data_IF_673836266923
#
_entry.id   IF_673836266923
#
_cell.length_a   1.000
_cell.length_b   1.000
_cell.length_c   1.000
_cell.angle_alpha   90.00
_cell.angle_beta   90.00
_cell.angle_gamma   90.00
#
_symmetry.space_group_name_H-M   'P 1'
#
loop_
_entity.id
_entity.type
_entity.pdbx_description
1 polymer ?
#
# COMPACT_ATOMS: atom_id res chain seq x y z
N UNK A 1 9.64 3.58 -12.34
CA UNK A 1 9.26 4.76 -13.34
C UNK A 1 10.08 6.22 -11.87
N UNK A 2 9.06 5.92 -10.49
CA UNK A 2 9.36 7.30 -10.01
C UNK A 2 10.98 7.17 -9.10
N UNK A 3 11.08 6.08 -9.70
CA UNK A 3 12.95 6.60 -9.10
C UNK A 3 13.98 6.61 -10.20
N UNK A 4 13.07 6.45 -11.72
CA UNK A 4 14.12 6.65 -12.70
C UNK A 4 13.97 8.17 -13.19
N UNK A 5 12.52 8.63 -13.35
CA UNK A 5 12.35 10.01 -13.87
C UNK A 5 11.74 11.05 -12.91
N UNK A 6 12.56 11.84 -12.57
CA UNK A 6 11.51 12.78 -11.64
C UNK A 6 9.96 13.43 -12.32
N UNK A 7 10.28 14.00 -13.84
CA UNK A 7 9.31 14.65 -14.59
C UNK A 7 8.09 13.58 -14.26
N UNK A 8 7.94 12.20 -14.70
CA UNK A 8 7.00 11.59 -14.47
C UNK A 8 6.59 11.36 -12.90
N UNK A 9 7.68 11.18 -11.75
CA UNK A 9 7.04 11.09 -10.59
C UNK A 9 6.48 12.69 -10.02
N UNK A 10 6.83 14.14 -10.69
CA UNK A 10 6.01 14.76 -10.25
C UNK A 10 4.50 15.37 -11.13
N UNK A 11 4.42 14.78 -12.34
CA UNK A 11 3.21 14.57 -12.89
C UNK A 11 2.35 14.12 -12.22
N UNK A 12 2.77 12.69 -11.34
CA UNK A 12 1.63 11.44 -11.14
C UNK A 12 1.38 12.17 -9.35
N UNK A 13 2.54 13.20 -8.87
CA UNK A 13 2.03 13.84 -7.33
C UNK A 13 1.37 14.71 -8.09
N UNK A 14 1.00 15.21 -9.03
CA UNK A 14 0.05 16.57 -9.29
C UNK A 14 -1.51 16.02 -9.51
N UNK A 15 -1.60 14.95 -9.49
CA UNK A 15 -2.92 13.97 -9.59
C UNK A 15 -3.36 13.70 -8.06
N UNK A 16 -2.82 13.83 -7.05
CA UNK A 16 -3.60 13.51 -5.55
C UNK A 16 -4.44 14.80 -5.23
N UNK A 17 -5.40 14.02 -4.66
CA UNK A 17 -6.86 14.31 -4.17
C UNK A 17 -7.70 14.79 -5.75
N UNK A 18 -6.86 14.16 -6.96
CA UNK A 18 -8.07 14.83 -8.19
C UNK A 18 -8.72 14.07 -9.10
N UNK A 19 -9.94 14.43 -9.26
CA UNK A 19 -10.29 13.35 -10.60
C UNK A 19 -10.15 12.93 -11.51
N UNK A 20 -10.15 12.41 -12.24
CA UNK A 20 -10.07 11.94 -13.66
C UNK A 20 -10.10 13.28 -14.63
N UNK A 21 -11.27 14.00 -14.84
CA UNK A 21 -11.53 14.76 -15.59
C UNK A 21 -10.26 15.99 -15.45
N UNK A 22 -9.37 15.87 -14.08
CA UNK A 22 -8.56 17.51 -13.93
C UNK A 22 -7.87 18.02 -15.06
N UNK A 23 -7.58 19.12 -15.05
CA UNK A 23 -6.46 19.48 -16.33
C UNK A 23 -5.19 18.59 -15.87
N UNK A 24 -4.68 18.55 -14.69
CA UNK A 24 -3.10 18.30 -14.46
C UNK A 24 -3.34 16.68 -14.18
N UNK A 25 -4.45 16.05 -14.55
CA UNK A 25 -4.45 14.66 -14.47
C UNK A 25 -3.86 14.36 -15.98
N UNK A 26 -4.12 15.47 -16.84
CA UNK A 26 -4.07 14.81 -18.23
C UNK A 26 -2.66 14.31 -18.61
N UNK A 27 -0.92 14.92 -17.74
CA UNK A 27 -0.48 14.47 -18.19
C UNK A 27 -0.41 13.15 -17.68
N UNK A 28 -0.87 12.75 -16.72
CA UNK A 28 -1.05 11.13 -15.84
C UNK A 28 -1.67 10.42 -17.16
N UNK A 29 -2.25 10.44 -18.05
CA UNK A 29 -2.83 9.58 -18.93
C UNK A 29 -1.65 8.78 -19.76
N UNK A 30 -0.71 9.49 -20.13
CA UNK A 30 0.48 9.18 -20.78
C UNK A 30 1.09 8.05 -19.84
N UNK A 31 1.35 8.21 -18.58
CA UNK A 31 1.91 7.54 -18.34
C UNK A 31 1.57 5.75 -17.58
N UNK A 32 -0.09 6.32 -17.15
CA UNK A 32 -1.00 5.45 -16.62
C UNK A 32 -1.64 4.15 -17.43
N UNK A 33 -1.68 5.04 -18.96
CA UNK A 33 -2.64 4.41 -20.19
C UNK A 33 -2.43 2.70 -20.35
N UNK A 34 -1.03 2.66 -20.33
CA UNK A 34 -0.48 1.33 -20.95
C UNK A 34 -0.56 0.23 -19.66
N UNK A 35 -0.91 0.87 -18.57
CA UNK A 35 -0.72 -0.37 -17.26
C UNK A 35 -2.05 -0.41 -17.06
N UNK A 36 -2.77 0.27 -17.53
CA UNK A 36 -4.17 0.46 -17.02
C UNK A 36 -4.89 -1.00 -17.64
N UNK A 37 -6.16 -1.94 -17.20
CA UNK A 37 -6.58 -2.84 -17.91
C UNK A 37 -7.71 -2.26 -19.36
N UNK A 38 -7.12 -2.72 -20.33
CA UNK A 38 -7.91 -2.21 -21.65
C UNK A 38 -9.07 -1.90 -21.65
N UNK A 39 -10.52 -2.35 -21.11
CA UNK A 39 -11.46 -2.26 -20.28
C UNK A 39 -11.98 -1.62 -18.90
N UNK A 40 -11.40 -0.73 -18.90
CA UNK A 40 -11.24 -0.13 -17.45
C UNK A 40 -12.48 0.74 -17.61
N UNK A 41 -13.10 0.77 -16.04
CA UNK A 41 -14.26 1.77 -15.98
C UNK A 41 -13.68 3.51 -15.25
N UNK A 42 -14.27 4.08 -15.28
CA UNK A 42 -13.51 5.51 -14.37
C UNK A 42 -13.47 5.35 -13.56
N UNK A 43 -13.98 3.94 -12.27
CA UNK A 43 -13.89 4.28 -10.86
C UNK A 43 -12.99 3.35 -10.70
N UNK A 44 -12.43 1.91 -11.56
CA UNK A 44 -11.38 1.47 -11.53
C UNK A 44 -9.93 2.40 -12.13
N UNK A 45 -10.77 3.20 -13.15
CA UNK A 45 -9.11 4.19 -13.81
C UNK A 45 -8.93 5.10 -12.44
N UNK A 46 -10.16 5.56 -11.72
CA UNK A 46 -9.35 6.30 -10.33
C UNK A 46 -8.69 5.54 -9.24
N UNK A 47 -8.70 4.38 -8.63
CA UNK A 47 -8.36 4.04 -7.86
C UNK A 47 -7.03 3.86 -8.76
N UNK A 48 -6.50 3.74 -9.82
CA UNK A 48 -5.19 3.35 -10.22
C UNK A 48 -4.37 4.63 -9.96
N UNK A 49 -5.31 5.36 -10.66
CA UNK A 49 -4.62 7.15 -10.21
C UNK A 49 -4.27 7.48 -9.24
N UNK A 50 -5.15 6.81 -8.50
CA UNK A 50 -5.02 7.48 -7.07
C UNK A 50 -3.82 6.69 -6.25
N UNK A 51 -3.51 5.74 -6.69
CA UNK A 51 -2.47 4.39 -6.04
C UNK A 51 -1.08 4.95 -6.22
N UNK A 52 -1.64 5.31 -7.93
CA UNK A 52 -0.16 5.85 -8.41
C UNK A 52 0.29 7.59 -8.14
N UNK A 53 -0.49 7.96 -7.80
CA UNK A 53 -0.20 9.41 -6.76
C UNK A 53 -0.02 9.33 -5.95
N UNK A 54 -0.22 8.88 -4.56
CA UNK A 54 0.02 8.05 -3.71
C UNK A 54 1.97 7.37 -3.38
N UNK A 55 1.91 6.62 -4.29
CA UNK A 55 3.21 5.92 -4.42
C UNK A 55 4.15 7.32 -5.32
N UNK A 56 3.69 8.42 -5.98
CA UNK A 56 5.09 8.98 -6.24
C UNK A 56 5.26 10.31 -5.61
N UNK A 57 4.26 10.09 -4.42
CA UNK A 57 4.03 11.03 -3.29
C UNK A 57 4.60 10.88 -2.08
N UNK A 58 5.51 9.85 -2.33
CA UNK A 58 6.72 8.75 -0.97
C UNK A 58 7.81 9.94 -1.09
N UNK A 59 8.66 10.05 -0.09
CA UNK A 59 9.85 11.07 -0.24
C UNK A 59 11.04 9.90 -0.89
N UNK A 60 12.14 10.68 -1.42
CA UNK A 60 12.76 9.99 -2.22
C UNK A 60 13.80 8.32 -1.52
N UNK A 61 13.75 8.61 -0.43
CA UNK A 61 14.45 7.67 0.07
C UNK A 61 13.45 6.20 0.33
N UNK A 62 12.62 6.53 0.24
CA UNK A 62 11.26 5.34 0.01
C UNK A 62 11.88 4.51 -1.08
N UNK A 63 12.20 4.66 -1.76
CA UNK A 63 12.59 4.14 -3.08
C UNK A 63 14.00 3.87 -3.12
N UNK A 64 15.08 4.36 -2.06
CA UNK A 64 16.53 3.80 -1.64
C UNK A 64 16.44 2.76 -1.22
N UNK A 65 15.60 1.89 -0.85
CA UNK A 65 16.26 0.81 0.44
C UNK A 65 16.35 -0.76 -0.45
N UNK A 66 16.34 -0.37 -1.96
CA UNK A 66 16.33 -1.38 -2.43
C UNK A 66 17.96 -2.08 -3.30
N UNK A 67 19.14 -1.13 -2.74
CA UNK A 67 20.40 -0.61 -2.83
C UNK A 67 21.26 -0.83 -2.23
N UNK A 68 21.08 -1.88 -0.75
CA UNK A 68 21.90 -1.83 0.01
C UNK A 68 22.35 -3.51 0.41
N UNK A 69 21.76 -3.94 -0.81
CA UNK A 69 22.13 -5.40 -0.77
C UNK A 69 23.72 -6.04 -1.70
N UNK A 70 23.54 -5.33 -2.33
CA UNK A 70 24.64 -5.84 -3.17
C UNK A 70 26.36 -5.56 -3.34
N UNK A 71 26.52 -4.64 -2.28
CA UNK A 71 28.07 -4.44 -2.13
C UNK A 71 28.61 -4.65 -0.89
N UNK A 72 28.58 -5.90 0.10
CA UNK A 72 29.76 -6.77 0.08
C UNK A 72 29.49 -8.14 0.46
N UNK A 73 30.23 -8.55 -0.67
CA UNK A 73 31.35 -10.01 -0.68
C UNK A 73 31.72 -10.29 -1.92
N UNK A 74 32.80 -9.87 -2.61
CA UNK A 74 33.70 -10.23 -3.38
C UNK A 74 34.33 -11.32 -2.94
N UNK A 75 34.44 -12.65 -3.88
CA UNK A 75 35.68 -13.44 -2.88
C UNK A 75 34.77 -14.80 -2.85
N UNK A 76 34.54 -15.90 -3.29
CA UNK A 76 35.10 -17.29 -3.55
C UNK A 76 34.19 -18.05 -4.48
N UNK A 77 35.69 -18.95 -5.13
CA UNK A 77 35.03 -20.04 -6.56
C UNK A 77 34.47 -21.41 -5.83
N UNK A 78 33.66 -21.91 -6.88
CA UNK A 78 33.29 -23.33 -7.40
C UNK A 78 32.35 -24.02 -6.89
N UNK A 79 32.18 -24.86 -7.99
CA UNK A 79 31.21 -26.04 -8.10
C UNK A 79 30.01 -26.59 -8.08
N UNK A 80 29.28 -26.86 -8.81
CA UNK A 80 28.14 -27.74 -9.19
C UNK A 80 28.37 -28.59 -8.42
N UNK A 81 26.99 -29.52 -7.66
CA UNK A 81 26.49 -30.64 -7.40
C UNK A 81 24.85 -30.41 -7.72
N UNK A 82 24.69 -31.60 -8.40
CA UNK A 82 22.96 -31.89 -8.82
C UNK A 82 22.57 -33.05 -7.12
N UNK A 83 22.03 -33.14 -6.85
CA UNK A 83 21.19 -34.36 -6.00
C UNK A 83 21.14 -33.86 -4.65
N UNK A 84 19.91 -33.54 -4.07
CA UNK A 84 19.06 -34.84 -3.81
C UNK A 84 17.79 -34.50 -3.32
N UNK A 85 16.26 -35.18 -3.72
CA UNK A 85 15.72 -35.02 -2.96
C UNK A 85 15.11 -35.09 -1.33
N UNK A 86 15.00 -34.56 -0.71
CA UNK A 86 15.08 -34.07 0.77
C UNK A 86 13.47 -33.49 1.25
N UNK A 87 12.49 -34.67 1.38
CA UNK A 87 11.00 -34.06 1.96
C UNK A 87 11.53 -33.84 3.42
N UNK A 88 11.56 -32.36 3.80
CA UNK A 88 11.63 -32.25 4.93
C UNK A 88 10.25 -31.40 5.39
N UNK A 89 8.81 -32.39 5.72
CA UNK A 89 8.46 -31.98 6.99
C UNK A 89 7.69 -29.90 7.03
N UNK A 90 6.83 -29.95 6.18
CA UNK A 90 6.53 -28.51 6.16
C UNK A 90 5.80 -28.38 7.05
N UNK A 91 5.48 -28.64 8.32
CA UNK A 91 4.94 -28.46 10.05
C UNK A 91 5.20 -27.45 10.34
N UNK A 92 5.43 -26.06 9.59
CA UNK A 92 5.66 -24.68 9.65
C UNK A 92 4.24 -23.59 9.72
N UNK A 93 3.63 -23.65 10.38
CA UNK A 93 2.36 -23.09 10.88
C UNK A 93 1.88 -22.70 8.99
N UNK A 94 0.79 -23.32 8.41
CA UNK A 94 -0.25 -22.56 8.06
C UNK A 94 -1.18 -21.54 8.44
N UNK A 95 -0.36 -20.65 8.54
CA UNK A 95 -0.92 -18.93 8.96
C UNK A 95 -1.37 -18.65 7.88
N UNK A 96 -2.88 -19.30 7.60
CA UNK A 96 -3.83 -18.54 7.09
C UNK A 96 -3.56 -17.38 6.18
N UNK A 97 -2.98 -17.86 5.06
CA UNK A 97 -2.46 -17.13 4.05
C UNK A 97 -3.84 -16.15 3.85
N UNK A 98 -4.47 -15.75 3.70
CA UNK A 98 -5.69 -14.70 3.72
C UNK A 98 -5.28 -14.29 1.66
N UNK A 99 -6.05 -14.47 1.23
CA UNK A 99 -5.86 -14.59 -0.08
C UNK A 99 -5.44 -13.08 -0.76
N UNK A 100 -5.55 -12.14 0.31
CA UNK A 100 -5.53 -10.71 0.38
C UNK A 100 -4.50 -10.47 1.20
N UNK A 101 -3.64 -9.33 0.74
CA UNK A 101 -2.31 -8.69 1.33
C UNK A 101 -3.00 -8.09 2.70
N UNK A 102 -1.74 -7.21 3.30
CA UNK A 102 -2.08 -6.81 4.09
C UNK A 102 -3.05 -5.01 4.05
N UNK A 103 -4.44 -5.50 4.77
CA UNK A 103 -5.28 -4.51 4.72
C UNK A 103 -4.74 -3.18 4.95
N UNK A 104 -5.38 -1.80 4.70
CA UNK A 104 -5.23 -0.54 5.43
C UNK A 104 -5.30 -0.28 6.72
N UNK A 105 -6.39 -1.15 7.07
CA UNK A 105 -7.12 -1.32 8.72
C UNK A 105 -5.39 -1.68 9.34
N UNK A 106 -4.66 -3.28 8.75
CA UNK A 106 -4.01 -3.36 9.51
C UNK A 106 -2.28 -2.23 9.71
N UNK A 107 -2.09 -1.81 8.59
CA UNK A 107 -1.47 -0.85 8.04
C UNK A 107 -1.37 0.50 9.27
N UNK A 108 -3.01 1.03 9.51
CA UNK A 108 -3.47 1.54 10.50
C UNK A 108 -2.71 1.29 11.87
N UNK A 109 -3.33 -0.08 12.57
CA UNK A 109 -3.13 -0.99 13.84
C UNK A 109 -1.47 -0.64 13.72
N UNK A 110 -0.91 -1.21 12.92
CA UNK A 110 1.10 -1.05 12.81
C UNK A 110 1.33 0.09 13.01
N UNK A 111 1.19 1.18 12.54
CA UNK A 111 1.38 2.33 13.12
C UNK A 111 1.17 3.06 14.12
N UNK A 112 0.20 2.74 15.10
CA UNK A 112 0.18 2.67 16.32
C UNK A 112 0.75 1.93 17.07
N UNK A 113 1.18 0.30 17.07
CA UNK A 113 2.09 -0.35 17.39
C UNK A 113 3.76 -0.14 17.30
N UNK A 114 3.85 0.72 15.84
CA UNK A 114 5.44 1.03 15.96
C UNK A 114 6.58 1.22 16.85
N UNK A 115 7.86 0.61 16.96
CA UNK A 115 8.56 0.95 18.25
C UNK A 115 9.34 2.33 18.24
N UNK A 116 9.10 2.99 17.29
CA UNK A 116 9.47 4.38 17.05
C UNK A 116 8.40 5.34 16.91
N UNK A 117 8.24 5.96 15.86
CA UNK A 117 7.64 6.87 15.80
C UNK A 117 5.99 6.49 15.53
N UNK A 118 5.39 6.24 16.57
CA UNK A 118 3.57 5.63 16.72
C UNK A 118 2.95 6.31 16.55
N UNK A 119 1.63 6.45 16.12
CA UNK A 119 0.36 6.99 15.94
C UNK A 119 -0.33 6.46 17.51
N UNK A 120 -0.73 8.15 17.65
CA UNK A 120 -2.18 7.53 18.78
C UNK A 120 -3.09 7.31 19.05
N UNK A 121 -3.41 6.14 19.39
CA UNK A 121 -4.30 5.11 19.11
C UNK A 121 -6.02 5.33 18.50
N UNK A 122 -6.16 6.42 19.28
CA UNK A 122 -7.44 7.50 19.13
C UNK A 122 -7.30 8.42 17.82
N UNK A 123 -6.20 8.18 17.12
CA UNK A 123 -6.21 9.24 16.14
C UNK A 123 -6.55 8.62 14.74
N UNK A 124 -5.53 7.62 15.15
CA UNK A 124 -5.39 6.23 14.30
C UNK A 124 -7.07 5.65 13.74
N UNK A 125 -7.53 5.60 14.77
CA UNK A 125 -9.31 4.73 15.46
C UNK A 125 -9.87 5.65 14.55
N UNK A 126 -9.79 6.96 14.94
CA UNK A 126 -10.62 8.04 14.26
C UNK A 126 -10.38 8.35 12.57
N UNK A 127 -9.26 7.87 12.75
CA UNK A 127 -8.80 7.87 10.96
C UNK A 127 -9.74 6.65 10.13
N UNK A 128 -9.58 5.64 10.50
CA UNK A 128 -10.04 3.99 10.22
C UNK A 128 -11.27 4.55 10.38
N UNK A 129 -12.54 4.97 10.95
CA UNK A 129 -13.73 5.22 10.97
C UNK A 129 -14.31 6.33 10.18
N UNK A 130 -13.56 6.72 9.96
CA UNK A 130 -13.61 8.40 8.99
C UNK A 130 -13.86 7.61 7.88
N UNK A 131 -12.68 7.07 7.46
CA UNK A 131 -12.09 6.03 5.99
C UNK A 131 -13.11 5.36 5.73
N UNK A 132 -13.90 4.54 6.39
CA UNK A 132 -14.88 3.44 6.11
C UNK A 132 -16.19 3.89 6.13
N UNK A 133 -16.58 5.37 6.36
CA UNK A 133 -17.98 6.08 5.95
C UNK A 133 -17.27 6.93 4.98
N UNK A 134 -16.33 6.90 4.53
CA UNK A 134 -16.67 7.77 2.49
C UNK A 134 -17.06 7.32 2.00
N UNK A 135 -18.09 7.99 0.73
CA UNK A 135 -17.97 7.48 -0.39
C UNK A 135 -17.00 7.21 -1.18
N UNK A 136 -16.67 6.62 -2.80
CA UNK A 136 -15.22 6.49 -3.38
C UNK A 136 -15.12 7.72 -3.54
N UNK A 137 -15.45 8.88 -4.05
CA UNK A 137 -15.11 10.25 -4.22
C UNK A 137 -14.66 10.83 -2.57
N UNK A 138 -14.93 10.88 -1.74
CA UNK A 138 -14.01 11.37 -0.43
C UNK A 138 -13.19 9.92 0.05
N UNK A 139 -12.97 9.16 -0.07
CA UNK A 139 -12.22 8.10 -0.03
C UNK A 139 -11.19 8.76 -0.78
N UNK A 140 -10.93 8.96 -1.98
CA UNK A 140 -9.94 9.13 -2.94
C UNK A 140 -9.61 10.61 -2.25
N UNK A 141 -10.36 11.55 -1.85
CA UNK A 141 -9.78 12.83 -1.20
C UNK A 141 -8.90 12.94 0.13
N UNK A 142 -9.91 11.97 1.36
CA UNK A 142 -8.85 11.53 2.29
C UNK A 142 -7.77 10.60 2.36
N UNK A 143 -7.86 9.64 2.01
CA UNK A 143 -6.80 8.78 2.21
C UNK A 143 -5.65 9.17 1.58
N UNK A 144 -4.95 10.33 1.11
CA UNK A 144 -3.68 10.90 1.25
C UNK A 144 -3.31 11.22 2.33
N UNK A 145 -4.12 11.93 3.07
CA UNK A 145 -3.69 12.32 4.20
C UNK A 145 -3.32 11.08 5.46
N UNK A 146 -4.54 9.81 4.75
CA UNK A 146 -4.41 8.83 6.33
C UNK A 146 -2.89 8.40 5.60
N UNK A 147 -2.79 8.22 4.66
CA UNK A 147 -1.69 7.05 3.74
C UNK A 147 -0.66 7.86 4.09
N UNK A 148 -0.44 9.07 3.93
CA UNK A 148 1.39 10.36 4.85
C UNK A 148 1.45 9.95 6.43
N UNK A 149 -0.23 9.97 7.41
CA UNK A 149 0.28 9.38 8.56
C UNK A 149 0.49 8.18 8.65
N UNK A 150 0.48 7.10 8.44
CA UNK A 150 1.04 5.70 8.53
C UNK A 150 2.70 5.62 8.25
N UNK A 151 2.71 6.75 7.01
CA UNK A 151 4.14 6.14 6.37
C UNK A 151 5.16 7.30 7.12
N UNK A 152 5.00 8.52 7.90
CA UNK A 152 5.73 8.84 9.06
C UNK A 152 6.31 7.88 10.12
N UNK A 153 4.75 7.29 10.29
CA UNK A 153 5.41 5.93 11.37
C UNK A 153 6.15 4.91 10.83
N UNK A 154 6.90 4.73 9.25
CA UNK A 154 8.01 4.20 8.95
C UNK A 154 7.21 2.86 8.23
N UNK A 155 5.71 2.79 8.74
CA UNK A 155 4.66 1.80 8.42
C UNK A 155 4.59 1.40 7.08
N UNK A 156 5.36 0.10 6.68
CA UNK A 156 4.74 -0.38 5.10
C UNK A 156 3.29 -0.33 4.73
N UNK A 157 3.17 0.24 3.49
CA UNK A 157 1.67 0.08 3.35
C UNK A 157 1.53 -0.84 1.59
N UNK A 158 0.65 -2.04 1.97
CA UNK A 158 0.46 -2.62 0.31
C UNK A 158 -0.48 -1.97 -0.28
N UNK A 159 0.08 -1.40 -1.08
CA UNK A 159 -0.07 -1.20 -2.70
C UNK A 159 -1.25 -1.78 -3.24
N UNK A 160 -0.66 -2.97 -3.81
CA UNK A 160 -1.46 -4.40 -4.03
C UNK A 160 -2.80 -4.48 -3.64
N UNK A 161 -2.73 -4.43 -2.13
CA UNK A 161 -4.07 -4.59 -1.40
C UNK A 161 -4.95 -3.37 -1.30
N UNK A 162 -4.15 -2.45 -1.22
CA UNK A 162 -4.84 -0.92 -1.47
C UNK A 162 -5.62 -0.64 -2.64
N UNK A 163 -5.10 -1.04 -3.86
CA UNK A 163 -5.29 -0.90 -5.04
C UNK A 163 -6.95 -1.41 -5.24
N UNK A 164 -6.57 -2.95 -4.69
CA UNK A 164 -7.94 -3.45 -4.70
C UNK A 164 -8.94 -3.63 -4.05
N UNK A 165 -9.12 -2.92 -3.22
CA UNK A 165 -9.78 -2.35 -1.74
C UNK A 165 -10.61 -1.03 -2.98
N UNK A 166 -10.21 -0.32 -3.28
CA UNK A 166 -10.17 1.03 -4.16
C UNK A 166 -11.23 1.02 -5.26
N UNK A 167 -10.68 -0.37 -6.63
CA UNK A 167 -11.04 -0.88 -7.25
C UNK A 167 -12.84 -1.72 -6.74
N UNK A 168 -12.66 -2.24 -5.47
CA UNK A 168 -14.29 -3.18 -4.97
C UNK A 168 -15.36 -2.04 -4.34
N UNK A 169 -14.53 -0.81 -3.65
CA UNK A 169 -15.26 -0.14 -2.88
C UNK A 169 -16.47 -0.03 -3.28
N UNK A 170 -16.84 0.71 -4.80
CA UNK A 170 -18.24 1.12 -5.23
C UNK A 170 -19.12 -0.27 -4.72
N UNK A 171 -18.94 -1.20 -5.01
CA UNK A 171 -19.78 -2.53 -4.83
C UNK A 171 -19.59 -3.39 -3.12
N UNK A 172 -18.51 -2.75 -2.86
CA UNK A 172 -17.89 -4.17 -1.42
C UNK A 172 -17.88 -3.25 -0.28
N UNK A 173 -18.27 -1.74 -0.53
CA UNK A 173 -17.70 -0.99 0.72
C UNK A 173 -17.83 -1.25 2.17
N UNK A 174 -19.11 -2.07 2.40
CA UNK A 174 -19.29 -2.70 3.67
C UNK A 174 -18.58 -3.82 4.36
N UNK A 175 -18.43 -4.87 3.19
CA UNK A 175 -17.14 -5.97 3.55
C UNK A 175 -15.61 -4.90 3.49
N UNK A 176 -15.50 -4.63 3.00
CA UNK A 176 -13.82 -3.82 2.87
C UNK A 176 -13.80 -2.65 4.40
N UNK A 177 -14.90 -1.80 4.53
CA UNK A 177 -14.91 -1.08 5.51
C UNK A 177 -14.73 -2.09 7.08
N UNK A 178 -15.44 -3.28 7.05
CA UNK A 178 -15.24 -4.23 8.21
C UNK A 178 -14.15 -4.64 8.04
N UNK A 179 -13.40 -5.17 7.21
CA UNK A 179 -12.00 -5.93 7.15
C UNK A 179 -10.80 -4.87 7.63
N UNK A 180 -10.73 -3.54 7.40
CA UNK A 180 -10.12 -2.41 7.38
C UNK A 180 -9.91 -2.77 9.40
N UNK A 181 -11.31 -1.99 9.59
CA UNK A 181 -11.68 -2.36 10.92
C UNK A 181 -11.50 -3.54 12.10
N UNK A 182 -11.68 -4.64 11.83
CA UNK A 182 -11.27 -6.13 12.30
C UNK A 182 -10.26 -6.17 12.57
N UNK A 183 -9.36 -6.08 11.22
CA UNK A 183 -7.86 -6.41 10.97
C UNK A 183 -7.13 -5.20 11.91
N UNK A 184 -7.59 -3.71 12.20
CA UNK A 184 -7.14 -2.82 12.94
C UNK A 184 -6.65 -2.84 14.50
N UNK A 185 -8.05 -3.58 15.11
CA UNK A 185 -8.91 -3.63 15.97
C UNK A 185 -7.70 -5.20 16.63
N UNK A 186 -7.56 -6.17 15.90
CA UNK A 186 -7.13 -7.06 16.08
C UNK A 186 -5.46 -6.97 16.72
N UNK A 187 -4.67 -6.26 15.47
CA UNK A 187 -3.60 -5.54 15.79
C UNK A 187 -3.26 -4.77 17.30
N UNK A 188 -4.25 -3.86 17.68
CA UNK A 188 -4.23 -3.15 18.06
C UNK A 188 -4.48 -3.92 19.81
N UNK A 189 -5.43 -4.88 20.10
CA UNK A 189 -5.83 -5.12 21.04
C UNK A 189 -4.61 -6.47 21.72
N UNK A 190 -3.88 -7.39 20.40
CA UNK A 190 -3.05 -7.69 20.50
C UNK A 190 -1.64 -7.27 21.19
N UNK A 191 -1.42 -5.67 20.95
CA UNK A 191 -0.36 -4.74 21.23
C UNK A 191 -0.50 -4.64 22.90
N UNK A 192 -1.75 -4.59 23.10
CA UNK A 192 -2.24 -4.16 24.52
C UNK A 192 -2.06 -5.42 25.77
N UNK A 193 -1.49 -6.66 24.96
CA UNK A 193 -1.81 -7.90 26.16
C UNK A 193 -0.01 -7.85 25.95
N UNK A 194 0.68 -7.54 25.53
CA UNK A 194 2.46 -7.80 25.55
C UNK A 194 3.06 -6.60 26.60
#
# INVERSE_FOLDING_TARGET
>A
MCRADPGARGALRAGLRRDLDHPRVRVMHRLLTPRLPEECDDRTAQAHYTVAALIAAQPRHAFALDQEDDEDSADEQGQEVLGESGETDEAATASQRTPYGTSFGAALGQAVTAKGTSMRLSAAESRVNLLTRQSPRGLHLHLPSAVNQVRATDTAVDWGQLLADLVHWPTHAGQISRRWLQDFYRITAAADQD
#
